data_IF_547664741516
#
_entry.id   IF_547664741516
#
_cell.length_a   1.000
_cell.length_b   1.000
_cell.length_c   1.000
_cell.angle_alpha   90.00
_cell.angle_beta   90.00
_cell.angle_gamma   90.00
#
_symmetry.space_group_name_H-M   'P 1'
#
loop_
_entity.id
_entity.type
_entity.pdbx_description
1 polymer ?
#
# COMPACT_ATOMS: atom_id res chain seq x y z
N UNK A 1 -26.61 82.30 24.54
CA UNK A 1 -27.17 81.41 22.55
C UNK A 1 -26.89 79.98 22.85
N UNK A 2 -28.01 79.28 22.64
CA UNK A 2 -28.04 77.78 22.86
C UNK A 2 -27.54 77.41 21.19
N UNK A 3 -26.71 75.87 21.46
CA UNK A 3 -27.17 74.89 20.27
C UNK A 3 -26.55 73.94 20.79
N UNK A 4 -27.75 72.82 21.20
CA UNK A 4 -27.57 71.67 21.21
C UNK A 4 -27.29 70.71 19.65
N UNK A 5 -26.70 69.57 19.44
CA UNK A 5 -27.18 68.76 18.96
C UNK A 5 -26.49 67.15 18.67
N UNK A 6 -26.73 66.47 19.13
CA UNK A 6 -26.83 64.97 18.54
C UNK A 6 -26.00 64.25 18.17
N UNK A 7 -25.41 62.78 18.50
CA UNK A 7 -24.37 61.57 18.39
C UNK A 7 -25.22 61.64 16.86
N UNK A 8 -24.87 60.41 15.62
CA UNK A 8 -24.83 59.10 15.73
C UNK A 8 -23.78 58.51 15.20
N UNK A 9 -23.77 57.35 15.86
CA UNK A 9 -23.10 56.09 15.31
C UNK A 9 -23.12 55.27 13.28
N UNK A 10 -21.95 55.56 13.00
CA UNK A 10 -21.49 55.04 11.96
C UNK A 10 -20.31 54.09 11.85
N UNK A 11 -19.65 52.76 11.79
CA UNK A 11 -20.44 51.71 11.22
C UNK A 11 -19.10 51.74 10.19
N UNK A 12 -19.20 50.23 9.28
CA UNK A 12 -18.78 50.22 7.96
C UNK A 12 -17.01 50.28 8.53
N UNK A 13 -16.30 49.47 8.04
CA UNK A 13 -16.09 47.88 7.81
C UNK A 13 -14.70 47.37 8.17
N UNK A 14 -15.04 46.03 8.71
CA UNK A 14 -13.85 45.09 8.76
C UNK A 14 -14.06 44.09 7.86
N UNK A 15 -13.17 45.00 6.46
CA UNK A 15 -12.94 43.52 5.46
C UNK A 15 -11.96 42.58 5.49
N UNK A 16 -12.67 41.60 6.43
CA UNK A 16 -12.46 39.82 6.24
C UNK A 16 -12.31 38.85 4.65
N UNK A 17 -11.28 39.68 4.31
CA UNK A 17 -11.18 38.68 2.81
C UNK A 17 -10.76 37.13 3.67
N UNK A 18 -11.81 36.50 3.82
CA UNK A 18 -12.07 35.23 3.85
C UNK A 18 -11.72 34.64 2.68
N UNK A 19 -10.01 34.46 2.66
CA UNK A 19 -9.81 33.39 1.67
C UNK A 19 -10.35 31.99 1.89
N UNK A 20 -11.31 31.38 1.22
CA UNK A 20 -12.17 29.99 1.61
C UNK A 20 -11.38 29.07 0.69
N UNK A 21 -9.99 28.93 1.46
CA UNK A 21 -9.54 27.79 1.24
C UNK A 21 -10.06 26.49 1.40
N UNK A 22 -10.86 26.00 0.04
CA UNK A 22 -11.46 25.16 0.01
C UNK A 22 -10.32 24.25 0.23
N UNK A 23 -10.25 23.06 1.40
CA UNK A 23 -9.28 22.21 1.33
C UNK A 23 -10.04 20.65 0.03
N UNK A 24 -8.82 21.24 -0.63
CA UNK A 24 -8.70 20.29 -2.16
C UNK A 24 -8.24 18.65 -1.37
N UNK A 25 -9.48 18.00 -0.83
CA UNK A 25 -9.15 16.35 -0.30
C UNK A 25 -8.96 15.99 -1.79
N UNK A 26 -7.55 15.98 -2.02
CA UNK A 26 -7.33 14.89 -2.84
C UNK A 26 -6.98 13.47 -2.26
N UNK A 27 -8.97 13.38 -3.15
CA UNK A 27 -8.73 11.28 -3.36
C UNK A 27 -8.11 11.26 -3.27
N UNK A 28 -7.52 9.94 -1.93
CA UNK A 28 -6.15 9.40 -2.02
C UNK A 28 -6.70 8.36 -3.18
N UNK A 29 -5.88 8.40 -4.16
CA UNK A 29 -6.06 7.54 -5.60
C UNK A 29 -5.77 6.46 -5.32
N UNK A 30 -6.60 5.87 -5.99
CA UNK A 30 -6.46 4.36 -5.63
C UNK A 30 -5.27 3.80 -6.23
N UNK A 31 -4.01 3.25 -5.34
CA UNK A 31 -2.84 2.81 -5.39
C UNK A 31 -2.71 1.24 -5.10
N UNK A 32 -2.04 0.71 -6.22
CA UNK A 32 -2.26 -0.72 -6.24
C UNK A 32 -0.53 -1.31 -5.77
N UNK A 33 -0.39 -1.91 -4.83
CA UNK A 33 0.71 -2.51 -4.07
C UNK A 33 0.91 -3.67 -4.45
N UNK A 34 2.25 -4.21 -5.28
CA UNK A 34 2.18 -5.43 -5.60
C UNK A 34 4.23 -5.80 -5.30
N UNK A 35 4.18 -6.95 -5.14
CA UNK A 35 5.10 -7.43 -4.74
C UNK A 35 5.40 -8.98 -5.69
N UNK A 36 6.62 -9.17 -5.97
CA UNK A 36 7.20 -10.48 -6.87
C UNK A 36 8.51 -10.72 -6.13
N UNK A 37 8.11 -11.62 -5.64
CA UNK A 37 8.72 -12.87 -4.56
C UNK A 37 10.02 -13.64 -5.16
N UNK A 38 11.41 -14.23 -4.99
CA UNK A 38 12.14 -14.67 -5.68
C UNK A 38 12.78 -15.96 -5.00
N UNK A 39 13.78 -16.70 -5.54
CA UNK A 39 14.11 -18.09 -4.85
C UNK A 39 14.58 -17.64 -3.50
N UNK A 40 15.19 -16.74 -2.95
CA UNK A 40 16.35 -16.52 -1.84
C UNK A 40 15.87 -15.48 -0.42
N UNK A 41 15.05 -14.60 -0.75
CA UNK A 41 14.17 -13.60 0.29
C UNK A 41 14.06 -12.20 -0.33
N UNK A 42 14.49 -11.91 -1.74
CA UNK A 42 13.92 -10.48 -1.84
C UNK A 42 12.49 -10.77 -2.16
N UNK A 43 11.90 -9.54 -1.57
CA UNK A 43 10.50 -8.74 -1.96
C UNK A 43 10.32 -7.46 -1.44
N UNK A 44 10.42 -6.73 -2.50
CA UNK A 44 10.31 -5.08 -2.44
C UNK A 44 8.74 -4.95 -2.72
N UNK A 45 7.98 -4.19 -1.96
CA UNK A 45 6.91 -3.58 -2.26
C UNK A 45 7.13 -2.60 -3.60
N UNK A 46 6.30 -2.49 -4.51
CA UNK A 46 6.14 -1.01 -5.33
C UNK A 46 5.07 -1.03 -5.53
N UNK A 47 4.68 0.60 -5.98
CA UNK A 47 3.61 0.86 -5.95
C UNK A 47 3.19 1.75 -7.39
N UNK A 48 1.93 1.39 -7.95
CA UNK A 48 1.78 2.36 -9.06
C UNK A 48 -0.09 2.59 -8.74
N UNK A 49 -0.38 3.69 -9.85
CA UNK A 49 -1.89 3.41 -10.27
C UNK A 49 -2.31 2.66 -10.69
N UNK A 50 -2.18 2.07 -11.40
CA UNK A 50 -2.91 0.67 -11.88
C UNK A 50 -1.92 -0.27 -10.66
N UNK A 51 -3.15 -1.63 -11.31
CA UNK A 51 -2.82 -3.15 -10.73
C UNK A 51 -1.62 -3.59 -11.72
N UNK A 52 -1.91 -3.60 -13.60
CA UNK A 52 -1.20 -3.61 -13.78
C UNK A 52 0.68 -3.37 -14.25
N UNK A 53 0.53 -1.77 -13.87
CA UNK A 53 1.38 -1.52 -13.82
C UNK A 53 2.30 -1.34 -12.21
N UNK A 54 1.75 -1.69 -11.28
CA UNK A 54 2.08 -2.34 -10.13
C UNK A 54 3.21 -3.84 -10.97
N UNK A 55 2.40 -4.39 -10.95
CA UNK A 55 2.74 -5.95 -11.13
C UNK A 55 4.01 -5.80 -12.22
N UNK A 56 3.69 -5.14 -12.96
CA UNK A 56 4.86 -4.90 -14.35
C UNK A 56 5.93 -4.47 -13.47
N UNK A 57 6.11 -3.44 -12.47
CA UNK A 57 6.91 -2.65 -11.92
C UNK A 57 7.67 -3.77 -11.19
N UNK A 58 6.86 -4.72 -10.51
CA UNK A 58 7.09 -5.46 -9.13
C UNK A 58 8.26 -6.57 -9.86
N UNK A 59 7.96 -7.18 -11.15
CA UNK A 59 8.73 -8.02 -11.49
C UNK A 59 10.34 -7.15 -12.00
N UNK A 60 10.43 -6.04 -12.75
CA UNK A 60 11.45 -5.04 -12.73
C UNK A 60 12.41 -4.90 -11.47
N UNK A 61 11.19 -4.68 -10.36
CA UNK A 61 12.35 -4.52 -9.55
C UNK A 61 12.63 -6.03 -8.63
N UNK A 62 12.38 -6.94 -8.69
CA UNK A 62 12.87 -8.14 -8.21
C UNK A 62 14.37 -8.96 -9.54
N UNK A 63 14.02 -8.57 -10.67
CA UNK A 63 14.58 -8.76 -11.54
C UNK A 63 16.08 -8.26 -11.92
N UNK A 64 16.23 -6.81 -10.84
CA UNK A 64 16.79 -6.14 -10.56
C UNK A 64 18.11 -6.97 -9.53
N UNK A 65 17.39 -7.93 -8.70
CA UNK A 65 18.49 -8.06 -7.80
C UNK A 65 18.21 -9.16 -7.79
N UNK A 66 17.64 -10.19 -8.45
CA UNK A 66 17.46 -11.73 -8.72
C UNK A 66 17.37 -11.90 -10.03
N UNK A 67 17.85 -13.30 -10.61
CA UNK A 67 16.90 -14.01 -11.83
C UNK A 67 15.49 -15.04 -11.88
N UNK A 68 15.22 -15.52 -10.55
CA UNK A 68 14.28 -16.36 -10.08
C UNK A 68 13.20 -15.87 -9.62
N UNK A 69 12.51 -14.61 -10.32
CA UNK A 69 11.32 -13.61 -9.93
C UNK A 69 10.36 -14.80 -10.32
N UNK A 70 9.44 -14.36 -9.36
CA UNK A 70 8.46 -15.00 -9.69
C UNK A 70 7.51 -14.04 -11.29
N UNK A 71 7.33 -14.73 -12.01
CA UNK A 71 6.25 -14.27 -13.43
C UNK A 71 4.71 -13.58 -12.94
N UNK A 72 4.48 -14.02 -12.40
CA UNK A 72 2.89 -13.62 -11.36
C UNK A 72 3.25 -13.39 -10.01
N UNK A 73 3.35 -12.25 -10.00
CA UNK A 73 3.80 -11.41 -8.74
C UNK A 73 2.52 -10.78 -8.22
N UNK A 74 2.19 -10.82 -6.53
CA UNK A 74 1.32 -11.08 -6.10
C UNK A 74 0.95 -8.99 -5.90
N UNK A 75 -0.32 -9.17 -5.63
CA UNK A 75 -0.87 -7.20 -6.42
C UNK A 75 -2.20 -7.26 -4.88
N UNK A 76 -2.08 -6.14 -4.33
CA UNK A 76 -3.26 -5.69 -3.46
C UNK A 76 -4.40 -5.18 -4.47
N UNK A 77 -5.67 -5.31 -3.75
CA UNK A 77 -6.50 -4.15 -4.59
C UNK A 77 -6.93 -3.13 -3.65
N UNK A 78 -6.15 -2.66 -3.00
CA UNK A 78 -5.78 -1.65 -2.55
C UNK A 78 -4.41 -0.86 -1.18
N UNK A 79 -4.82 0.00 -0.72
CA UNK A 79 -3.84 0.16 0.74
C UNK A 79 -3.65 -0.35 1.45
N UNK A 80 -5.08 -1.18 2.10
CA UNK A 80 -5.60 -1.67 3.28
C UNK A 80 -4.91 -3.30 3.91
N UNK A 81 -4.65 -3.72 2.52
CA UNK A 81 -4.45 -5.24 2.80
C UNK A 81 -3.21 -5.55 2.87
N UNK A 82 -2.47 -6.78 3.43
CA UNK A 82 -1.56 -7.49 3.85
C UNK A 82 -1.23 -8.19 3.01
N UNK A 83 0.61 -8.17 2.48
CA UNK A 83 1.29 -8.97 2.52
C UNK A 83 1.82 -10.08 2.60
N UNK A 84 1.54 -11.63 2.58
CA UNK A 84 2.37 -12.30 3.61
C UNK A 84 3.39 -13.46 2.88
N UNK A 85 4.39 -12.86 3.29
CA UNK A 85 5.70 -13.69 2.20
C UNK A 85 6.34 -14.76 3.32
N UNK A 86 6.17 -16.52 2.68
CA UNK A 86 5.83 -17.39 2.97
C UNK A 86 7.48 -18.15 2.31
N UNK A 87 8.46 -18.96 2.68
CA UNK A 87 9.44 -19.58 1.86
C UNK A 87 9.81 -20.65 2.86
N UNK A 88 10.09 -21.78 1.44
CA UNK A 88 10.29 -23.35 1.81
C UNK A 88 11.63 -23.68 1.77
N UNK A 89 12.10 -24.73 2.62
CA UNK A 89 13.63 -25.29 1.97
C UNK A 89 13.31 -26.40 1.32
N UNK A 90 13.00 -27.03 1.25
CA UNK A 90 12.77 -28.49 1.08
C UNK A 90 11.23 -28.58 -0.27
N UNK A 91 11.17 -29.39 -0.91
CA UNK A 91 12.47 -30.38 -2.07
C UNK A 91 13.08 -28.97 -1.94
N UNK A 92 12.74 -27.90 -2.51
CA UNK A 92 13.77 -26.83 -2.94
C UNK A 92 13.39 -25.68 -2.34
N UNK A 93 14.41 -24.64 -1.93
CA UNK A 93 14.78 -23.68 -1.23
C UNK A 93 13.73 -22.19 -2.52
N UNK A 94 12.50 -21.37 -1.46
CA UNK A 94 12.32 -20.76 -2.58
C UNK A 94 11.01 -20.08 -1.95
N UNK A 95 10.64 -18.81 -2.01
CA UNK A 95 9.54 -18.09 -1.63
C UNK A 95 8.21 -17.62 -2.42
N UNK A 96 7.06 -17.10 -1.66
CA UNK A 96 5.95 -17.31 -2.34
C UNK A 96 5.34 -15.50 -1.36
N UNK A 97 4.52 -15.25 -2.30
CA UNK A 97 4.02 -14.10 -1.69
C UNK A 97 1.96 -14.29 -1.85
N UNK A 98 1.09 -14.21 -0.88
CA UNK A 98 0.04 -13.48 -1.24
C UNK A 98 -0.91 -12.21 -0.70
N UNK A 99 -1.65 -12.10 -0.90
CA UNK A 99 -2.74 -11.02 -0.46
C UNK A 99 -3.64 -11.36 0.03
N UNK A 100 -3.69 -10.71 1.41
CA UNK A 100 -5.56 -11.07 2.33
C UNK A 100 -5.86 -9.33 2.82
N UNK A 101 -6.93 -8.98 3.05
CA UNK A 101 -7.79 -8.01 3.62
C UNK A 101 -7.06 -8.18 5.75
N UNK A 102 -6.28 -9.26 5.81
CA UNK A 102 -5.57 -9.20 7.20
C UNK A 102 -4.60 -10.13 6.84
N UNK A 103 -3.83 -10.44 7.86
CA UNK A 103 -3.33 -11.24 7.96
C UNK A 103 -3.61 -12.87 7.80
N UNK A 104 -4.39 -12.97 8.82
CA UNK A 104 -4.68 -14.47 8.73
C UNK A 104 -5.58 -14.90 7.55
N UNK A 105 -5.99 -14.01 6.64
CA UNK A 105 -6.26 -14.02 5.23
C UNK A 105 -5.14 -14.48 4.49
N UNK A 106 -4.21 -13.76 4.61
CA UNK A 106 -2.74 -13.60 3.69
C UNK A 106 -2.27 -14.74 3.71
N UNK A 107 -2.17 -15.26 5.15
CA UNK A 107 -1.83 -16.33 4.94
C UNK A 107 -2.35 -17.78 4.93
N UNK A 108 -3.59 -17.81 5.19
CA UNK A 108 -4.53 -18.85 4.27
C UNK A 108 -3.94 -18.93 2.71
N UNK A 109 -3.75 -18.06 2.22
CA UNK A 109 -3.76 -17.86 0.62
C UNK A 109 -2.08 -18.19 0.45
N UNK A 110 -1.39 -17.93 1.02
CA UNK A 110 0.26 -18.05 0.86
C UNK A 110 0.38 -19.77 1.02
N UNK A 111 -0.24 -20.01 2.18
CA UNK A 111 -0.52 -21.47 2.10
C UNK A 111 -1.16 -22.41 1.33
N UNK A 112 -1.95 -21.97 0.96
CA UNK A 112 -2.62 -23.12 -0.54
C UNK A 112 -1.51 -22.60 -1.39
N UNK A 113 -1.08 -21.72 -1.86
CA UNK A 113 0.16 -21.78 -2.76
C UNK A 113 1.18 -23.09 -2.65
N UNK A 114 1.44 -22.99 -1.44
CA UNK A 114 2.21 -23.94 -1.03
C UNK A 114 1.35 -25.83 -1.05
N UNK A 115 0.45 -26.07 0.00
CA UNK A 115 -0.05 -26.98 -0.25
C UNK A 115 -0.40 -27.81 -1.45
N UNK A 116 -0.62 -26.95 -2.16
CA UNK A 116 -0.75 -27.84 -3.62
C UNK A 116 0.73 -28.71 -4.53
N UNK A 117 1.88 -28.41 -3.29
CA UNK A 117 2.64 -28.84 -4.14
C UNK A 117 3.80 -29.97 -3.01
N UNK A 118 2.99 -30.53 -1.79
CA UNK A 118 3.56 -31.29 -1.35
C UNK A 118 4.43 -30.54 -0.31
N UNK A 119 4.74 -29.31 0.00
CA UNK A 119 5.63 -29.06 1.22
C UNK A 119 5.34 -28.82 2.45
N UNK A 120 6.47 -29.76 2.85
CA UNK A 120 6.26 -29.73 4.66
C UNK A 120 6.93 -28.59 5.59
N UNK A 121 8.05 -28.37 4.87
CA UNK A 121 9.07 -27.29 5.68
C UNK A 121 8.99 -26.07 4.99
N UNK A 122 7.55 -25.28 5.31
CA UNK A 122 7.19 -23.42 5.16
C UNK A 122 7.24 -22.90 6.34
N UNK A 123 8.03 -22.04 5.96
CA UNK A 123 8.17 -20.85 7.17
C UNK A 123 7.68 -19.31 6.86
N UNK A 124 6.67 -19.01 7.67
CA UNK A 124 6.36 -17.52 7.33
C UNK A 124 7.46 -16.69 7.90
N UNK A 125 7.53 -15.54 6.80
CA UNK A 125 8.64 -14.88 6.85
C UNK A 125 8.68 -13.82 7.69
N UNK A 126 7.26 -13.30 7.01
CA UNK A 126 7.20 -11.65 7.08
C UNK A 126 5.92 -11.34 6.67
N UNK A 127 4.80 -10.38 6.76
CA UNK A 127 4.07 -9.49 7.13
C UNK A 127 4.35 -8.20 6.50
N UNK A 128 4.04 -7.47 5.52
CA UNK A 128 3.71 -6.61 4.66
C UNK A 128 2.60 -5.37 4.86
N UNK A 129 2.52 -4.38 5.32
CA UNK A 129 1.42 -3.41 5.06
C UNK A 129 1.60 -3.14 3.64
N UNK A 130 0.34 -3.27 2.79
CA UNK A 130 0.34 -2.81 1.52
C UNK A 130 0.55 -1.30 1.42
N UNK A 131 -0.35 -0.35 2.48
CA UNK A 131 0.03 1.15 2.40
C UNK A 131 1.48 1.71 2.70
N UNK A 132 1.81 1.27 3.27
CA UNK A 132 3.36 1.40 3.94
C UNK A 132 4.79 1.12 3.42
N UNK A 133 4.41 -0.84 3.44
CA UNK A 133 5.72 -1.44 3.11
C UNK A 133 6.11 -1.28 4.45
N UNK A 134 5.83 -1.43 5.65
CA UNK A 134 5.84 -1.65 6.79
C UNK A 134 6.32 -3.03 6.91
N UNK A 135 7.33 -3.91 7.82
CA UNK A 135 7.29 -5.09 8.20
C UNK A 135 6.34 -5.12 9.43
N UNK A 136 5.39 -6.31 9.40
CA UNK A 136 4.83 -6.35 10.93
C UNK A 136 4.62 -7.86 11.03
#
# INVERSE_FOLDING_TARGET
MLTRSLAPLAAVAVALLTLAVLPCQAAAQDRWAAIAPNLENSSSVVWATSKDQAKKLAVLACKQVSSTCAETPASTNGMDHVFAVMCCTDPKTGCAAAVGATREIALKEVKRLFSEGGYSQCSLKSYFKAGTGEKG
#
